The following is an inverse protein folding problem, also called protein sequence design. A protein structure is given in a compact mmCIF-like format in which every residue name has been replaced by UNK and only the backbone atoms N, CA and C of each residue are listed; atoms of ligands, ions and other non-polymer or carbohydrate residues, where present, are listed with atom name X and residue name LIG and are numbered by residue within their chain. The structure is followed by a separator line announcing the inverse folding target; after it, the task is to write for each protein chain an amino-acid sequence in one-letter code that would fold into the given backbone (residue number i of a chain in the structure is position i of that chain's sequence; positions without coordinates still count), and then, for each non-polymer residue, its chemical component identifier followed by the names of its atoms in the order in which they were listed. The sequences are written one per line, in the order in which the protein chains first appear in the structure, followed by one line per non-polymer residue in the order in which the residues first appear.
data_IF_188218304771
#
_entry.id   IF_188218304771
#
_cell.length_a   1.000
_cell.length_b   1.000
_cell.length_c   1.000
_cell.angle_alpha   90.00
_cell.angle_beta   90.00
_cell.angle_gamma   90.00
#
_symmetry.space_group_name_H-M   'P 1'
#
loop_
_entity.id
_entity.type
_entity.pdbx_description
1 polymer ?
#
# COMPACT_ATOMS: atom_id res chain seq x y z
N UNK A 1 3.23 -3.61 -7.44
CA UNK A 1 3.93 -4.13 -6.81
C UNK A 1 3.82 -5.59 -6.16
N UNK A 2 4.84 -5.95 -5.22
CA UNK A 2 4.74 -7.04 -4.99
C UNK A 2 5.25 -7.24 -3.61
N UNK A 3 4.60 -8.30 -2.51
CA UNK A 3 4.59 -8.15 -0.99
C UNK A 3 6.23 -8.61 -0.25
N UNK A 4 6.78 -8.03 -0.38
CA UNK A 4 8.40 -8.62 -0.03
C UNK A 4 8.47 -9.00 1.90
N UNK A 5 7.98 -9.07 2.57
CA UNK A 5 7.46 -9.55 3.46
C UNK A 5 6.42 -8.93 4.17
N UNK A 6 6.24 -9.65 5.29
CA UNK A 6 5.14 -9.35 6.19
C UNK A 6 5.13 -9.69 7.25
N UNK A 7 5.39 -8.60 8.37
CA UNK A 7 5.59 -8.60 9.50
C UNK A 7 4.14 -8.59 10.63
N UNK A 8 3.67 -9.67 11.60
CA UNK A 8 2.68 -9.04 12.49
C UNK A 8 3.05 -8.19 13.51
N UNK A 9 2.15 -7.66 13.42
CA UNK A 9 1.94 -6.10 14.92
C UNK A 9 0.53 -7.39 15.72
N UNK A 10 0.62 -6.64 17.11
CA UNK A 10 -0.13 -6.74 17.63
C UNK A 10 -1.67 -7.04 17.36
N UNK A 11 -2.46 -6.04 16.67
CA UNK A 11 -3.44 -6.57 15.63
C UNK A 11 -3.52 -5.51 14.65
N UNK A 12 -2.60 -6.47 13.95
CA UNK A 12 -2.14 -5.59 12.25
C UNK A 12 -0.67 -6.57 11.74
N UNK A 13 -0.66 -6.12 10.30
CA UNK A 13 0.55 -6.91 9.72
C UNK A 13 1.04 -5.23 9.26
N UNK A 14 2.53 -5.17 8.86
CA UNK A 14 3.21 -4.14 8.76
C UNK A 14 3.68 -5.16 7.21
N UNK A 15 3.61 -4.46 5.91
CA UNK A 15 3.54 -4.64 4.57
C UNK A 15 4.99 -4.17 3.82
N UNK A 16 5.76 -5.20 3.77
CA UNK A 16 6.96 -4.45 2.84
C UNK A 16 7.00 -4.61 1.52
N UNK A 17 6.46 -3.36 0.79
CA UNK A 17 5.88 -3.79 -0.85
C UNK A 17 6.97 -3.28 -1.89
N UNK A 18 8.00 -3.75 -2.73
CA UNK A 18 8.51 -3.45 -3.71
C UNK A 18 7.49 -2.81 -4.78
N UNK A 19 8.42 -1.80 -5.48
CA UNK A 19 7.73 -0.98 -6.50
C UNK A 19 8.37 -0.76 -7.37
N UNK A 20 7.87 -0.13 -8.63
CA UNK A 20 8.47 0.77 -9.59
C UNK A 20 8.18 1.92 -9.39
N UNK A 21 7.37 2.57 -8.59
CA UNK A 21 7.56 4.21 -8.19
C UNK A 21 9.18 4.37 -7.55
N UNK A 22 9.53 5.87 -7.90
CA UNK A 22 10.85 6.26 -7.84
C UNK A 22 10.64 6.69 -5.86
N UNK A 23 11.63 6.01 -5.93
CA UNK A 23 11.54 6.14 -4.21
C UNK A 23 11.92 7.81 -3.84
N UNK A 24 12.26 8.76 -4.40
CA UNK A 24 12.34 9.85 -3.93
C UNK A 24 10.80 10.50 -4.61
N UNK A 25 9.82 10.09 -4.96
CA UNK A 25 8.69 10.68 -5.18
C UNK A 25 7.42 9.89 -4.30
N UNK A 26 8.02 9.06 -3.30
CA UNK A 26 7.31 8.33 -1.82
C UNK A 26 7.99 9.25 -0.74
N UNK A 27 6.91 9.32 -0.02
CA UNK A 27 7.29 10.56 1.41
C UNK A 27 6.15 9.57 2.23
N UNK A 28 6.67 9.49 3.72
CA UNK A 28 6.45 9.09 4.34
C UNK A 28 4.98 10.08 4.84
N UNK A 29 3.74 9.01 5.37
CA UNK A 29 2.72 9.77 5.95
C UNK A 29 1.70 10.27 4.72
N UNK A 30 2.26 9.34 2.65
CA UNK A 30 1.42 9.56 1.85
C UNK A 30 0.67 8.41 1.64
N UNK A 31 -0.64 8.24 0.93
CA UNK A 31 -1.17 7.69 0.61
C UNK A 31 -1.27 6.76 -0.57
N UNK A 32 -1.38 5.51 -0.67
CA UNK A 32 -1.18 4.60 -1.56
C UNK A 32 -2.06 3.89 -1.72
N UNK A 33 -3.05 3.57 -2.50
CA UNK A 33 -3.58 2.31 -2.61
C UNK A 33 -3.11 0.69 -3.09
N UNK A 34 -3.21 -0.20 -2.26
CA UNK A 34 -3.26 -1.34 -2.69
C UNK A 34 -4.48 -2.48 -2.74
N UNK A 35 -3.91 -2.50 -4.21
CA UNK A 35 -5.24 -3.73 -4.59
C UNK A 35 -6.78 -2.99 -4.45
N UNK A 36 -6.77 -1.36 -4.32
CA UNK A 36 -7.65 -0.65 -4.05
C UNK A 36 -8.29 -0.60 -2.17
N UNK A 37 -6.91 -0.71 -1.66
CA UNK A 37 -7.19 -0.38 -0.07
C UNK A 37 -5.88 0.68 0.02
N UNK A 38 -6.65 1.69 0.36
CA UNK A 38 -6.12 2.90 0.96
C UNK A 38 -5.13 2.84 2.07
N UNK A 39 -3.88 2.69 2.30
CA UNK A 39 -2.58 2.47 3.53
C UNK A 39 -1.92 3.66 3.65
N UNK A 40 -1.25 3.93 4.14
CA UNK A 40 -0.32 5.05 4.84
C UNK A 40 1.34 4.29 4.82
N UNK A 41 2.04 4.91 3.92
CA UNK A 41 3.47 5.06 4.04
C UNK A 41 3.82 5.09 5.50
N UNK A 42 4.53 4.04 6.50
CA UNK A 42 5.16 4.25 7.64
C UNK A 42 6.47 4.06 7.62
N UNK A 43 7.16 3.66 6.48
CA UNK A 43 8.50 3.45 6.15
C UNK A 43 9.21 3.62 4.42
N UNK A 44 9.93 3.83 4.47
CA UNK A 44 11.23 3.61 2.94
C UNK A 44 12.41 3.49 3.40
N UNK A 45 13.15 2.97 2.33
CA UNK A 45 14.24 2.54 2.15
C UNK A 45 15.11 3.64 2.55
N UNK A 46 16.15 3.43 3.39
CA UNK A 46 17.40 4.72 3.26
C UNK A 46 18.24 5.25 2.24
N UNK A 47 17.87 6.38 2.39
CA UNK A 47 18.59 7.00 1.08
C UNK A 47 20.08 6.39 0.42
N UNK A 48 20.96 5.68 1.32
CA UNK A 48 22.28 5.18 0.89
C UNK A 48 21.91 3.67 0.30
N UNK A 49 21.05 2.99 0.26
CA UNK A 49 20.71 1.74 -0.38
C UNK A 49 19.58 2.04 -1.79
N UNK A 50 19.93 2.25 -2.79
CA UNK A 50 19.15 1.96 -4.64
C UNK A 50 18.11 0.90 -3.85
N UNK A 51 17.33 0.88 -3.78
CA UNK A 51 15.82 -0.06 -3.09
C UNK A 51 14.52 1.12 -3.82
N UNK A 52 14.07 0.44 -4.50
CA UNK A 52 12.16 0.96 -4.34
C UNK A 52 11.36 0.13 -3.90
N UNK A 53 11.25 0.36 -2.52
CA UNK A 53 9.87 -0.03 -1.76
C UNK A 53 9.17 0.63 -0.93
N UNK A 54 8.32 0.17 0.07
CA UNK A 54 7.45 1.26 1.27
C UNK A 54 7.18 0.25 1.42
N UNK A 55 6.81 0.72 3.36
CA UNK A 55 5.81 -0.21 4.10
C UNK A 55 5.07 0.36 4.90
N UNK A 56 3.76 -0.40 4.72
CA UNK A 56 2.66 0.07 5.21
C UNK A 56 1.68 -0.52 6.36
N UNK A 57 0.77 0.00 7.37
CA UNK A 57 0.42 -0.93 8.35
C UNK A 57 -0.95 -1.07 7.73
N UNK A 58 -1.81 -2.37 7.94
CA UNK A 58 -3.20 -2.59 8.25
C UNK A 58 -3.36 -3.23 8.98
N UNK A 59 -4.73 -2.79 9.89
CA UNK A 59 -4.85 -2.78 10.94
C UNK A 59 -6.39 -3.88 10.74
N UNK A 60 -6.81 -3.91 12.00
CA UNK A 60 -7.79 -5.34 11.98
C UNK A 60 -9.10 -4.41 11.46
N UNK A 61 -9.63 -3.38 11.18
CA UNK A 61 -10.48 -3.29 9.89
C UNK A 61 -10.41 -3.89 8.77
N UNK A 62 -9.29 -3.07 8.40
CA UNK A 62 -8.44 -3.59 6.82
C UNK A 62 -8.32 -4.99 6.50
N UNK A 63 -7.59 -6.14 7.70
CA UNK A 63 -7.57 -7.38 7.88
C UNK A 63 -9.20 -7.68 7.67
N UNK A 64 -10.24 -7.63 7.96
CA UNK A 64 -11.60 -8.20 8.15
C UNK A 64 -12.62 -7.85 6.86
N UNK A 65 -12.50 -6.94 6.30
CA UNK A 65 -13.02 -6.42 5.15
C UNK A 65 -12.44 -6.50 4.11
N UNK A 66 -10.97 -7.32 3.67
CA UNK A 66 -10.68 -7.14 2.55
C UNK A 66 -9.86 -8.55 2.36
N UNK A 67 -9.29 -8.47 1.14
CA UNK A 67 -8.59 -10.06 0.93
C UNK A 67 -7.00 -9.86 1.43
N UNK A 68 -6.36 -8.64 2.01
CA UNK A 68 -5.16 -8.36 2.54
C UNK A 68 -4.62 -9.62 3.72
N UNK A 69 -5.45 -10.00 4.47
CA UNK A 69 -5.05 -11.04 5.21
C UNK A 69 -4.44 -12.39 4.58
N UNK A 70 -4.76 -12.38 3.53
CA UNK A 70 -3.68 -13.66 2.61
C UNK A 70 -2.63 -13.50 1.56
N UNK A 71 -2.21 -12.12 1.99
CA UNK A 71 -1.76 -11.34 1.41
C UNK A 71 -0.01 -11.87 2.21
N UNK A 72 0.84 -12.92 1.26
CA UNK A 72 1.89 -13.70 1.77
C UNK A 72 3.36 -12.99 1.07
N UNK A 73 4.27 -13.49 1.11
CA UNK A 73 5.70 -12.89 0.69
C UNK A 73 5.54 -13.51 -0.76
N UNK A 74 5.78 -12.80 -1.73
CA UNK A 74 4.98 -13.14 -3.29
C UNK A 74 4.33 -12.66 -4.38
N UNK A 75 3.59 -12.08 -3.06
CA UNK A 75 2.26 -11.93 -3.72
C UNK A 75 2.10 -10.53 -4.65
N UNK A 76 1.65 -10.64 -5.66
CA UNK A 76 1.48 -9.35 -6.65
C UNK A 76 0.01 -8.63 -6.44
N UNK A 77 0.07 -6.93 -6.07
CA UNK A 77 -0.85 -6.21 -6.06
C UNK A 77 -0.71 -5.17 -6.82
N UNK A 78 -1.84 -4.59 -7.01
CA UNK A 78 -2.23 -3.62 -7.97
C UNK A 78 -1.61 -2.10 -7.03
N UNK A 79 -0.99 -1.50 -7.40
CA UNK A 79 -0.78 0.42 -7.14
C UNK A 79 -1.22 0.76 -7.43
N UNK A 80 -2.12 2.06 -6.50
CA UNK A 80 -2.43 3.32 -7.50
C UNK A 80 -2.15 4.36 -6.16
N UNK A 81 -1.43 5.63 -7.12
CA UNK A 81 -1.37 6.69 -5.86
C UNK A 81 -2.49 7.27 -5.63
N UNK A 82 -2.19 7.91 -4.30
CA UNK A 82 -3.84 8.92 -3.85
C UNK A 82 -3.85 10.06 -5.43
N UNK A 83 -4.60 10.02 -5.92
CA UNK A 83 -4.61 11.50 -6.48
C UNK A 83 -4.05 12.93 -5.88
N UNK A 84 -3.38 13.54 -6.15
CA UNK A 84 -2.42 15.01 -5.85
C UNK A 84 -4.12 16.03 -6.12
N UNK A 85 -4.41 16.89 -5.67
CA UNK A 85 -5.24 18.01 -6.44
C UNK A 85 -5.09 18.71 -7.00
N UNK A 86 -5.20 18.34 -8.28
CA UNK A 86 -5.53 18.79 -9.72
C UNK A 86 -5.06 17.75 -10.81
N UNK A 87 -5.11 16.46 -10.25
CA UNK A 87 -4.50 15.49 -11.46
C UNK A 87 -5.70 14.86 -12.56
N UNK A 88 -5.85 14.31 -13.43
CA UNK A 88 -6.95 14.18 -14.20
C UNK A 88 -7.27 12.60 -13.99
N UNK A 89 -8.78 12.71 -13.84
CA UNK A 89 -9.74 11.66 -13.47
C UNK A 89 -9.95 11.03 -14.66
N UNK A 90 -8.87 10.41 -14.51
CA UNK A 90 -9.29 9.69 -16.35
C UNK A 90 -10.48 7.92 -15.38
N UNK A 91 -11.37 8.46 -14.99
CA UNK A 91 -12.62 7.20 -14.78
C UNK A 91 -13.73 7.96 -13.53
N UNK A 92 -14.04 7.04 -12.54
CA UNK A 92 -14.76 7.52 -11.74
C UNK A 92 -14.59 7.45 -10.16
N UNK A 93 -14.81 8.49 -9.21
CA UNK A 93 -14.21 8.58 -7.90
C UNK A 93 -14.21 7.42 -7.20
N UNK A 94 -13.05 6.82 -6.93
CA UNK A 94 -12.70 5.71 -6.30
C UNK A 94 -12.71 5.72 -4.68
N UNK A 95 -13.29 5.95 -3.95
CA UNK A 95 -12.69 6.61 -2.07
C UNK A 95 -11.72 5.68 -1.42
N UNK A 96 -11.35 4.46 -1.90
CA UNK A 96 -10.41 3.45 -1.68
C UNK A 96 -10.96 2.74 -0.39
N UNK A 97 -12.62 2.99 0.10
CA UNK A 97 -12.99 2.33 0.81
C UNK A 97 -13.66 1.00 0.13
N UNK A 98 -12.97 -0.19 0.45
CA UNK A 98 -13.26 -1.18 0.09
C UNK A 98 -14.68 -2.02 1.29
N UNK A 99 -16.26 -1.98 0.59
CA UNK A 99 -17.05 -2.31 0.72
C UNK A 99 -17.59 -3.98 1.43
N UNK A 100 -16.35 -4.65 0.71
CA UNK A 100 -16.53 -6.11 0.74
C UNK A 100 -15.80 -7.00 -0.05
N UNK A 101 -15.37 -8.20 -0.51
CA UNK A 101 -15.18 -8.95 -1.24
C UNK A 101 -16.26 -9.84 -1.86
N UNK A 102 -16.15 -10.16 -2.83
CA UNK A 102 -17.08 -10.83 -4.53
C UNK A 102 -16.74 -11.82 -4.90
#
# INVERSE_FOLDING_TARGET
GCVEDVKPLKQGVCLSISTHYDSESLEIGASIACSGICLTIVELPSKQTPSNWFAVEAWEEALRLTNLSQWTKGTFINLERSLRFGDEVGGHLVSGHIDGLA
#
